data_IF_123490482545
#
_entry.id   IF_123490482545
#
_cell.length_a   1.000
_cell.length_b   1.000
_cell.length_c   1.000
_cell.angle_alpha   90.00
_cell.angle_beta   90.00
_cell.angle_gamma   90.00
#
_symmetry.space_group_name_H-M   'P 1'
#
loop_
_entity.id
_entity.type
_entity.pdbx_description
1 polymer ?
#
# COMPACT_ATOMS: atom_id res chain seq x y z
N UNK A 1 -15.72 -5.72 -7.29
CA UNK A 1 -14.44 -5.01 -6.85
C UNK A 1 -15.17 -4.20 -5.44
N UNK A 2 -14.34 -3.66 -4.84
CA UNK A 2 -14.36 -2.81 -3.77
C UNK A 2 -13.33 -2.19 -3.46
N UNK A 3 -14.15 -0.33 -3.25
CA UNK A 3 -12.93 0.53 -3.20
C UNK A 3 -12.49 1.13 -1.84
N UNK A 4 -10.95 1.06 -1.68
CA UNK A 4 -10.19 1.77 -0.72
C UNK A 4 -9.34 2.98 -1.13
N UNK A 5 -8.83 3.92 0.33
CA UNK A 5 -7.83 4.92 -0.11
C UNK A 5 -7.07 3.88 0.54
N UNK A 6 -5.83 4.09 -0.15
CA UNK A 6 -4.25 3.95 0.61
C UNK A 6 -3.79 5.20 0.68
N UNK A 7 -2.88 5.36 1.54
CA UNK A 7 -2.39 6.92 2.10
C UNK A 7 -0.77 6.50 2.52
N UNK A 8 0.14 7.41 1.85
CA UNK A 8 1.30 7.34 2.22
C UNK A 8 1.71 8.77 3.29
N UNK A 9 0.91 9.80 3.56
CA UNK A 9 0.74 11.33 4.09
C UNK A 9 2.20 11.73 2.86
N UNK A 10 2.13 11.85 1.87
CA UNK A 10 3.30 12.42 1.34
C UNK A 10 3.21 14.16 1.05
N UNK A 11 4.13 14.58 1.42
CA UNK A 11 4.44 16.23 1.21
C UNK A 11 5.87 15.89 0.39
N UNK A 12 4.94 16.43 -1.02
CA UNK A 12 5.75 16.40 -2.18
C UNK A 12 7.42 17.93 -1.80
N UNK A 13 8.38 17.42 -2.29
CA UNK A 13 9.47 18.38 -2.69
C UNK A 13 9.20 19.20 -3.95
N UNK A 14 8.91 20.07 -3.87
CA UNK A 14 9.35 21.55 -3.06
C UNK A 14 8.12 21.71 -2.03
N UNK A 15 8.18 22.10 -0.91
CA UNK A 15 7.38 21.95 0.24
C UNK A 15 6.61 23.04 0.21
N UNK A 16 5.93 23.43 -1.24
CA UNK A 16 4.60 24.00 -1.27
C UNK A 16 3.91 25.20 -0.24
N UNK A 17 4.82 25.53 0.28
CA UNK A 17 4.03 26.34 1.88
C UNK A 17 3.07 25.13 2.41
N UNK A 18 2.87 23.96 2.28
CA UNK A 18 2.43 22.88 3.34
C UNK A 18 3.76 23.01 4.49
N UNK A 19 3.06 22.95 5.94
CA UNK A 19 3.13 22.57 7.17
C UNK A 19 3.13 21.26 7.13
N UNK A 20 3.52 20.66 8.33
CA UNK A 20 2.79 19.57 8.69
C UNK A 20 1.31 19.38 9.76
N UNK A 21 1.02 20.14 10.11
CA UNK A 21 -0.11 20.73 10.92
C UNK A 21 -1.41 20.66 9.48
N UNK A 22 -1.73 21.57 8.73
CA UNK A 22 -1.69 21.55 7.10
C UNK A 22 -1.91 20.09 6.89
N UNK A 23 -0.81 19.30 6.42
CA UNK A 23 -0.91 18.17 5.65
C UNK A 23 -1.89 16.94 6.51
N UNK A 24 -1.55 17.00 8.25
CA UNK A 24 -2.12 15.91 8.88
C UNK A 24 -3.93 16.49 9.07
N UNK A 25 -4.24 18.10 8.62
CA UNK A 25 -5.71 18.27 8.89
C UNK A 25 -6.64 17.53 7.50
N UNK A 26 -5.20 17.58 6.25
CA UNK A 26 -5.90 17.69 5.01
C UNK A 26 -6.25 16.00 4.60
N UNK A 27 -5.47 15.31 5.63
CA UNK A 27 -5.53 13.49 5.60
C UNK A 27 -7.07 13.34 6.54
N UNK A 28 -7.16 13.88 7.66
CA UNK A 28 -8.57 13.48 7.77
C UNK A 28 -9.39 13.97 7.27
N UNK A 29 -9.53 15.54 6.49
CA UNK A 29 -10.55 15.90 5.33
C UNK A 29 -10.76 15.25 4.27
N UNK A 30 -9.89 14.34 3.95
CA UNK A 30 -9.96 13.59 2.43
C UNK A 30 -10.61 12.01 3.21
N UNK A 31 -10.22 11.71 4.44
CA UNK A 31 -11.08 10.30 4.80
C UNK A 31 -12.51 10.61 5.25
N UNK A 32 -12.76 11.56 5.66
CA UNK A 32 -14.43 12.00 5.90
C UNK A 32 -15.01 12.10 4.32
N UNK A 33 -14.48 12.74 3.71
CA UNK A 33 -14.55 12.74 1.96
C UNK A 33 -15.21 11.28 1.49
N UNK A 34 -13.91 10.64 1.47
CA UNK A 34 -13.83 9.26 1.44
C UNK A 34 -14.78 8.30 2.21
N UNK A 35 -15.37 8.57 3.38
CA UNK A 35 -16.62 8.11 3.65
C UNK A 35 -17.61 8.68 3.08
N UNK A 36 -18.28 9.66 2.43
CA UNK A 36 -18.62 9.90 2.17
C UNK A 36 -19.23 9.54 0.55
N UNK A 37 -18.23 9.75 0.47
CA UNK A 37 -17.95 9.11 -1.48
C UNK A 37 -18.39 7.46 -1.39
N UNK A 38 -18.43 7.21 0.03
CA UNK A 38 -18.75 5.15 -0.31
C UNK A 38 -17.34 4.42 -0.20
N UNK A 39 -16.12 4.77 0.09
CA UNK A 39 -14.97 3.87 -0.24
C UNK A 39 -15.12 2.75 1.33
N UNK A 40 -14.25 1.62 1.26
CA UNK A 40 -14.98 0.83 2.58
C UNK A 40 -13.86 1.11 3.36
N UNK A 41 -12.29 1.10 2.93
CA UNK A 41 -11.60 0.80 4.00
C UNK A 41 -10.11 2.25 3.68
N UNK A 42 -9.99 3.01 4.67
CA UNK A 42 -8.69 4.19 4.75
C UNK A 42 -7.54 3.17 5.64
N UNK A 43 -6.91 2.79 4.15
CA UNK A 43 -5.36 2.13 4.52
C UNK A 43 -4.21 3.07 4.77
N UNK A 44 -3.58 3.03 5.60
CA UNK A 44 -2.46 3.99 6.07
C UNK A 44 -0.92 2.66 6.19
N UNK A 45 -0.24 3.28 5.63
CA UNK A 45 1.04 2.60 5.27
C UNK A 45 2.14 2.87 7.32
N UNK A 46 2.98 2.30 7.51
CA UNK A 46 4.08 3.24 8.26
C UNK A 46 5.65 2.83 7.41
N UNK A 47 6.32 3.95 7.46
CA UNK A 47 7.24 4.42 7.06
C UNK A 47 8.31 5.16 8.28
N UNK A 48 9.78 4.87 8.25
CA UNK A 48 10.36 5.65 8.78
C UNK A 48 11.50 6.80 8.44
N UNK A 49 11.54 7.51 8.99
CA UNK A 49 13.26 7.94 8.30
C UNK A 49 13.12 8.62 6.96
N UNK A 50 12.02 8.53 6.04
CA UNK A 50 12.18 8.99 4.85
C UNK A 50 11.07 10.50 4.94
N UNK A 51 11.65 11.14 4.96
CA UNK A 51 10.69 12.94 4.59
C UNK A 51 10.08 12.79 3.44
N UNK A 52 11.09 12.62 2.46
CA UNK A 52 10.57 13.06 1.22
C UNK A 52 9.53 12.17 0.29
N UNK A 53 9.03 11.08 0.95
CA UNK A 53 8.63 9.61 0.69
C UNK A 53 6.94 9.84 1.68
N UNK A 54 7.63 9.58 2.68
CA UNK A 54 6.08 9.54 3.77
C UNK A 54 6.04 10.24 4.93
N UNK A 55 5.69 10.39 5.57
CA UNK A 55 5.35 11.31 6.94
C UNK A 55 4.18 10.23 8.22
N UNK A 56 3.93 8.81 7.51
CA UNK A 56 3.14 7.85 8.03
C UNK A 56 4.22 7.48 9.21
N UNK A 57 4.45 7.43 10.34
CA UNK A 57 5.83 7.44 11.30
C UNK A 57 4.75 6.76 12.46
N UNK A 58 3.58 7.23 12.92
CA UNK A 58 2.91 6.47 13.38
C UNK A 58 1.07 6.21 13.38
N UNK A 59 1.12 5.39 12.40
CA UNK A 59 -0.03 5.30 11.51
C UNK A 59 -1.60 4.79 12.57
N UNK A 60 -1.25 3.91 13.51
CA UNK A 60 -2.09 3.81 14.94
C UNK A 60 -3.04 5.09 15.09
N UNK A 61 -1.92 6.31 15.24
CA UNK A 61 -2.68 7.59 16.10
C UNK A 61 -3.19 8.32 14.96
N UNK A 62 -2.77 8.10 13.67
CA UNK A 62 -3.86 8.74 12.41
C UNK A 62 -4.95 8.00 12.33
N UNK A 63 -4.67 6.61 12.33
CA UNK A 63 -6.16 5.63 11.94
C UNK A 63 -7.15 5.89 13.12
N UNK A 64 -6.45 6.25 14.69
CA UNK A 64 -7.67 6.79 15.49
C UNK A 64 -8.09 7.98 15.47
N UNK A 65 -7.59 8.63 14.76
CA UNK A 65 -8.41 10.07 14.59
C UNK A 65 -9.27 10.13 13.34
N UNK A 66 -8.96 9.27 12.68
CA UNK A 66 -9.75 8.38 11.92
C UNK A 66 -11.20 7.88 11.96
N UNK A 67 -11.05 7.08 12.81
CA UNK A 67 -11.85 6.53 13.33
C UNK A 67 -12.87 6.56 14.40
N UNK A 68 -12.15 7.93 14.88
CA UNK A 68 -13.29 8.90 15.52
C UNK A 68 -14.04 10.02 15.18
N UNK A 69 -13.73 10.13 14.33
CA UNK A 69 -14.45 10.91 13.26
C UNK A 69 -14.97 10.57 12.24
N UNK A 70 -15.41 9.07 11.57
CA UNK A 70 -15.97 8.55 10.68
C UNK A 70 -16.84 7.80 11.58
N UNK A 71 -17.94 7.09 11.04
CA UNK A 71 -18.92 6.06 11.19
C UNK A 71 -18.86 4.85 10.82
N UNK A 72 -18.89 4.99 9.65
CA UNK A 72 -18.66 3.77 8.77
C UNK A 72 -17.56 3.07 7.90
N UNK A 73 -16.57 4.33 7.53
CA UNK A 73 -14.75 3.88 6.79
C UNK A 73 -14.38 3.08 8.02
N UNK A 74 -14.18 2.01 7.59
CA UNK A 74 -13.26 0.64 8.07
C UNK A 74 -11.68 1.52 8.21
N UNK A 75 -10.62 1.31 9.09
CA UNK A 75 -9.33 1.84 8.98
C UNK A 75 -8.32 0.53 8.80
N UNK A 76 -7.70 0.52 8.43
CA UNK A 76 -6.26 -0.57 7.98
C UNK A 76 -5.02 -0.40 8.34
N UNK A 77 -4.50 -1.28 9.01
CA UNK A 77 -2.63 -1.20 8.65
C UNK A 77 -2.21 -1.80 6.86
N UNK A 78 -1.55 -0.99 6.38
CA UNK A 78 -0.56 -1.31 4.94
C UNK A 78 0.12 -1.16 4.73
N UNK A 79 1.07 -2.16 5.90
CA UNK A 79 0.90 -2.87 6.95
C UNK A 79 2.23 -2.26 8.02
N UNK A 80 1.93 -2.53 9.19
CA UNK A 80 2.81 -2.44 10.44
C UNK A 80 4.11 -3.44 9.66
N UNK A 81 5.24 -2.63 10.46
CA UNK A 81 6.44 -3.24 9.98
C UNK A 81 6.79 -4.26 11.05
N UNK A 82 6.61 -5.40 10.97
CA UNK A 82 6.56 -6.66 11.78
C UNK A 82 7.86 -6.86 12.19
N UNK A 83 9.19 -6.99 11.40
CA UNK A 83 10.27 -7.01 12.24
C UNK A 83 10.88 -6.64 13.31
N UNK A 84 10.80 -7.55 14.61
CA UNK A 84 10.61 -7.74 16.03
C UNK A 84 11.22 -6.48 16.51
N UNK A 85 12.14 -5.80 15.84
CA UNK A 85 13.21 -4.31 16.06
C UNK A 85 12.65 -3.18 15.80
N UNK A 86 11.47 -3.60 14.81
CA UNK A 86 10.91 -2.12 14.63
C UNK A 86 9.48 -2.35 15.72
N UNK A 87 8.89 -3.25 15.44
CA UNK A 87 7.71 -3.59 16.11
C UNK A 87 7.85 -4.82 17.20
N UNK A 88 7.06 -4.69 18.39
CA UNK A 88 7.36 -6.18 18.86
C UNK A 88 5.69 -6.64 18.44
N UNK A 89 5.68 -8.40 18.40
CA UNK A 89 4.62 -8.76 17.88
C UNK A 89 3.31 -8.58 19.03
N UNK A 90 3.72 -8.50 20.61
CA UNK A 90 2.83 -7.95 21.75
C UNK A 90 2.21 -6.93 21.78
N UNK A 91 3.36 -5.58 20.88
CA UNK A 91 2.57 -4.47 21.09
C UNK A 91 1.96 -3.81 20.06
N UNK A 92 2.18 -4.66 19.32
CA UNK A 92 1.51 -4.42 17.86
C UNK A 92 -0.41 -5.32 18.16
N UNK A 93 -0.16 -6.27 18.98
CA UNK A 93 -1.15 -7.07 19.26
C UNK A 93 -2.00 -5.85 20.15
N UNK A 94 -1.65 -5.37 21.31
CA UNK A 94 -2.33 -3.98 22.06
C UNK A 94 -2.83 -2.76 21.31
N UNK A 95 -2.49 -2.65 20.37
CA UNK A 95 -2.00 -1.08 19.74
C UNK A 95 -3.33 -1.22 18.70
N UNK A 96 -3.59 -2.73 18.34
CA UNK A 96 -4.24 -3.16 17.04
C UNK A 96 -5.66 -3.62 17.64
N UNK A 97 -5.98 -4.38 18.80
CA UNK A 97 -6.83 -4.37 19.54
C UNK A 97 -7.73 -3.38 20.42
N UNK A 98 -6.71 -2.17 20.73
CA UNK A 98 -7.53 -0.94 21.48
C UNK A 98 -7.96 -0.10 20.20
N UNK A 99 -7.36 -0.43 18.91
CA UNK A 99 -7.86 0.29 17.74
C UNK A 99 -9.14 -0.37 17.24
N UNK A 100 -9.12 -1.36 17.46
CA UNK A 100 -10.91 -2.15 17.07
C UNK A 100 -11.84 -2.18 17.99
N UNK A 101 -11.29 -1.96 19.55
CA UNK A 101 -12.26 -1.13 20.25
C UNK A 101 -12.75 0.09 20.35
N UNK A 102 -11.91 1.02 19.99
CA UNK A 102 -12.40 2.77 19.64
C UNK A 102 -12.93 3.04 18.18
N UNK A 103 -12.51 1.68 17.38
CA UNK A 103 -13.30 1.88 16.44
C UNK A 103 -14.74 1.44 15.88
N UNK A 104 -14.97 0.90 17.00
CA UNK A 104 -16.31 0.04 17.09
C UNK A 104 -16.20 -1.31 16.04
N UNK A 105 -15.16 -1.79 16.33
CA UNK A 105 -14.96 -2.91 15.00
C UNK A 105 -14.88 -3.08 13.51
N UNK A 106 -14.32 -1.77 13.40
CA UNK A 106 -14.02 -1.15 11.92
C UNK A 106 -12.59 -1.63 11.92
N UNK A 107 -11.70 -2.34 12.43
CA UNK A 107 -10.44 -2.22 12.31
C UNK A 107 -9.51 -3.75 11.67
N UNK A 108 -8.86 -3.23 10.30
CA UNK A 108 -8.06 -4.41 9.66
C UNK A 108 -6.53 -3.98 9.79
N UNK A 109 -6.02 -5.30 9.77
CA UNK A 109 -4.55 -5.63 10.48
C UNK A 109 -3.50 -6.23 9.56
N UNK A 110 -2.81 -5.26 8.72
CA UNK A 110 -1.53 -6.13 7.89
C UNK A 110 -0.50 -5.81 8.32
N UNK A 111 0.27 -6.53 8.26
CA UNK A 111 1.76 -6.85 8.11
C UNK A 111 2.78 -6.80 7.14
N UNK A 112 4.00 -6.31 7.18
CA UNK A 112 4.80 -5.96 6.28
C UNK A 112 6.18 -6.38 6.26
N UNK A 113 7.41 -6.93 5.54
CA UNK A 113 8.15 -6.75 6.23
C UNK A 113 9.14 -5.61 6.33
N UNK A 114 8.85 -4.50 5.31
CA UNK A 114 9.93 -3.84 5.58
C UNK A 114 11.42 -3.69 4.52
N UNK A 115 11.90 -2.82 4.52
CA UNK A 115 13.37 -3.00 3.74
C UNK A 115 13.82 -1.96 3.99
N UNK A 116 15.24 -1.83 3.24
CA UNK A 116 16.12 -0.61 3.37
C UNK A 116 16.32 0.53 4.06
N UNK A 117 16.63 1.72 3.78
CA UNK A 117 16.80 2.55 5.12
C UNK A 117 16.18 2.13 6.30
N UNK A 118 14.80 2.03 6.51
CA UNK A 118 14.26 1.32 7.66
C UNK A 118 14.74 0.07 8.55
N UNK A 119 15.35 -0.65 7.73
CA UNK A 119 16.44 -2.05 8.36
C UNK A 119 17.66 -1.39 8.76
N UNK A 120 18.01 -0.57 8.10
CA UNK A 120 19.70 0.00 8.74
C UNK A 120 19.60 1.12 9.86
N UNK A 121 18.15 1.61 10.22
CA UNK A 121 17.39 2.69 11.41
C UNK A 121 17.51 1.82 12.55
N UNK A 122 16.64 0.65 12.26
CA UNK A 122 16.47 -0.52 13.56
C UNK A 122 17.31 -1.15 13.68
N UNK A 123 17.84 -1.50 12.81
CA UNK A 123 19.22 -2.24 12.88
C UNK A 123 18.52 -3.91 13.00
N UNK A 124 17.54 -4.11 11.81
CA UNK A 124 16.84 -5.08 11.13
C UNK A 124 17.79 -6.27 10.32
N UNK A 125 18.33 -7.80 11.32
CA UNK A 125 18.56 -8.53 10.04
C UNK A 125 17.94 -8.76 9.04
N UNK A 126 18.54 -9.07 7.64
CA UNK A 126 17.95 -8.99 6.69
C UNK A 126 17.37 -10.59 6.70
N UNK A 127 18.26 -11.53 6.78
CA UNK A 127 17.92 -12.69 7.03
C UNK A 127 16.89 -13.30 7.91
N UNK A 128 16.41 -12.63 8.68
CA UNK A 128 15.49 -13.39 10.11
C UNK A 128 14.25 -12.32 9.49
N UNK A 129 13.92 -11.54 8.99
CA UNK A 129 12.52 -10.50 9.02
C UNK A 129 11.51 -11.23 8.00
N UNK A 130 11.90 -12.16 7.42
CA UNK A 130 10.55 -13.04 6.77
C UNK A 130 10.41 -13.78 7.97
N UNK A 131 10.55 -14.40 8.24
CA UNK A 131 10.22 -15.22 9.42
C UNK A 131 9.79 -14.90 10.72
N UNK A 132 10.36 -13.26 11.15
CA UNK A 132 10.05 -12.33 11.96
C UNK A 132 7.97 -12.36 11.74
N UNK A 133 8.16 -11.72 10.45
CA UNK A 133 6.75 -11.39 9.63
C UNK A 133 5.56 -12.50 9.98
N UNK A 134 6.61 -13.85 9.81
CA UNK A 134 5.58 -15.26 9.82
C UNK A 134 4.75 -15.44 11.33
N UNK A 135 5.91 -15.40 12.21
CA UNK A 135 5.71 -15.52 13.39
C UNK A 135 4.99 -14.66 13.93
N UNK A 136 4.94 -12.96 13.42
CA UNK A 136 4.35 -12.11 14.39
C UNK A 136 2.57 -12.15 13.91
N UNK A 137 2.70 -12.98 11.99
CA UNK A 137 0.81 -13.22 12.02
C UNK A 137 0.70 -14.19 12.15
N UNK A 138 1.38 -15.61 13.18
CA UNK A 138 0.57 -16.35 13.80
C UNK A 138 0.58 -16.09 15.10
N UNK A 139 1.62 -15.26 16.14
CA UNK A 139 1.05 -14.74 17.50
C UNK A 139 0.07 -13.97 17.57
N UNK A 140 -0.02 -13.11 16.27
CA UNK A 140 -1.07 -11.65 17.22
C UNK A 140 -2.76 -12.18 17.25
N UNK A 141 -3.19 -13.06 16.34
CA UNK A 141 -4.32 -13.64 16.28
C UNK A 141 -4.95 -14.61 17.77
N UNK A 142 -3.05 -15.31 18.16
CA UNK A 142 -3.45 -16.33 19.19
C UNK A 142 -4.26 -14.95 20.48
N UNK A 143 -2.81 -14.51 20.47
CA UNK A 143 -3.02 -13.25 21.57
C UNK A 143 -4.03 -12.57 21.40
N UNK A 144 -4.73 -12.15 20.97
CA UNK A 144 -6.49 -11.56 20.84
C UNK A 144 -7.59 -12.90 21.18
N UNK A 145 -7.34 -14.12 20.85
CA UNK A 145 -7.98 -15.21 21.07
C UNK A 145 -7.73 -16.25 22.10
N UNK A 146 -6.83 -15.84 22.58
CA UNK A 146 -6.10 -17.24 23.49
C UNK A 146 -6.58 -16.60 25.46
N UNK A 147 -7.40 -16.97 26.67
CA UNK A 147 -7.29 -16.36 27.40
C UNK A 147 -5.33 -16.19 28.16
N UNK A 148 -4.79 -17.36 27.98
CA UNK A 148 -3.45 -17.29 28.59
C UNK A 148 -2.62 -17.41 27.49
N UNK A 149 -1.30 -16.58 26.72
CA UNK A 149 -0.85 -16.90 25.70
C UNK A 149 0.95 -16.78 26.03
N UNK A 150 1.66 -17.60 25.55
CA UNK A 150 2.57 -17.89 25.02
C UNK A 150 3.17 -18.37 24.03
N UNK A 151 4.84 -17.77 23.66
CA UNK A 151 5.16 -18.33 22.43
C UNK A 151 6.80 -18.36 23.18
N UNK A 152 7.33 -19.26 22.01
CA UNK A 152 8.59 -19.24 22.03
C UNK A 152 9.51 -19.48 20.49
N UNK A 153 10.17 -18.76 19.77
CA UNK A 153 10.92 -19.08 19.12
C UNK A 153 12.56 -19.01 18.51
N UNK A 154 12.73 -18.96 17.90
CA UNK A 154 14.26 -18.30 18.08
C UNK A 154 14.70 -16.96 18.33
N UNK A 155 13.76 -16.16 17.37
CA UNK A 155 14.07 -14.63 17.86
C UNK A 155 12.82 -14.15 18.84
N UNK A 156 12.37 -14.73 19.34
CA UNK A 156 10.89 -14.08 20.30
C UNK A 156 10.75 -14.95 21.54
N UNK A 157 10.42 -14.34 22.55
CA UNK A 157 9.62 -15.25 23.60
C UNK A 157 9.13 -14.27 24.55
N UNK A 158 7.67 -15.09 24.83
CA UNK A 158 6.50 -14.66 25.40
C UNK A 158 6.47 -15.68 26.86
N UNK A 159 6.61 -15.57 27.99
CA UNK A 159 6.09 -16.18 29.28
C UNK A 159 4.67 -16.39 29.19
N UNK A 160 3.50 -16.85 29.50
CA UNK A 160 2.71 -17.17 29.76
C UNK A 160 2.08 -16.05 30.62
N UNK A 161 1.12 -15.00 29.59
CA UNK A 161 0.55 -14.14 30.29
C UNK A 161 -1.18 -13.73 29.69
N UNK A 162 -1.75 -12.98 29.96
CA UNK A 162 -2.82 -12.46 29.56
C UNK A 162 -2.82 -11.63 28.84
N UNK A 163 -3.31 -11.26 27.44
CA UNK A 163 -2.94 -10.12 26.63
C UNK A 163 -3.99 -9.30 26.27
N UNK A 164 -4.32 -7.97 26.83
CA UNK A 164 -5.06 -7.14 26.88
C UNK A 164 -4.90 -5.96 26.46
N UNK A 165 -6.05 -4.73 25.87
CA UNK A 165 -7.75 -5.11 25.53
C UNK A 165 -7.45 -6.39 24.66
N UNK A 166 -8.64 -7.41 24.12
CA UNK A 166 -9.36 -8.18 23.30
C UNK A 166 -9.98 -7.58 22.33
N UNK A 167 -9.96 -7.78 21.38
CA UNK A 167 -10.39 -7.13 19.75
C UNK A 167 -12.24 -7.18 20.45
N UNK A 168 -12.76 -6.21 19.91
CA UNK A 168 -14.36 -5.81 19.60
C UNK A 168 -15.04 -7.07 18.52
N UNK A 169 -14.16 -7.27 17.44
CA UNK A 169 -14.60 -8.31 16.05
C UNK A 169 -14.37 -9.58 16.84
N UNK A 170 -15.04 -10.44 16.25
CA UNK A 170 -15.09 -11.83 16.74
C UNK A 170 -15.15 -12.66 15.50
N UNK A 171 -13.78 -13.50 15.58
CA UNK A 171 -12.81 -14.28 16.41
C UNK A 171 -11.71 -13.28 16.64
N UNK A 172 -11.65 -12.59 15.69
CA UNK A 172 -10.64 -11.19 15.78
C UNK A 172 -10.96 -10.68 13.79
N UNK A 173 -9.93 -9.03 14.30
CA UNK A 173 -9.93 -8.45 13.05
C UNK A 173 -9.20 -9.14 11.64
N UNK A 174 -9.59 -9.29 10.46
CA UNK A 174 -8.94 -9.64 9.37
C UNK A 174 -7.25 -9.39 9.66
N UNK A 175 -7.08 -10.12 8.96
CA UNK A 175 -5.40 -10.35 8.34
C UNK A 175 -5.03 -10.08 7.33
N UNK A 176 -4.04 -9.42 7.12
CA UNK A 176 -3.01 -8.89 5.78
C UNK A 176 -1.82 -9.21 5.75
N UNK A 177 -1.32 -9.26 4.52
CA UNK A 177 0.25 -9.03 4.35
C UNK A 177 0.31 -8.17 3.44
N UNK A 178 1.13 -7.37 3.35
CA UNK A 178 1.71 -6.65 1.78
C UNK A 178 3.10 -7.51 1.33
N UNK A 179 2.76 -7.13 -0.14
CA UNK A 179 3.42 -8.56 -0.89
C UNK A 179 3.95 -7.60 -1.85
N UNK A 180 5.18 -8.09 -2.37
CA UNK A 180 6.16 -7.40 -3.00
C UNK A 180 6.91 -8.28 -4.15
N UNK A 181 6.65 -9.59 -3.94
CA UNK A 181 7.40 -10.80 -4.79
C UNK A 181 6.34 -11.79 -4.59
N UNK A 182 6.76 -12.88 -5.71
CA UNK A 182 5.70 -14.03 -6.19
C UNK A 182 5.51 -15.08 -4.54
N UNK A 183 7.25 -14.93 -3.67
CA UNK A 183 6.78 -15.57 -3.05
C UNK A 183 6.46 -15.20 -1.27
N UNK A 184 6.01 -13.80 -1.36
CA UNK A 184 5.47 -12.94 -0.37
C UNK A 184 3.69 -12.87 -0.70
N UNK A 185 3.13 -13.22 -2.06
CA UNK A 185 1.52 -13.44 -2.17
C UNK A 185 1.59 -15.10 -2.04
N UNK A 186 2.42 -15.99 -2.45
CA UNK A 186 2.29 -17.70 -1.53
C UNK A 186 2.44 -17.93 -0.28
N UNK A 187 3.38 -16.81 0.62
CA UNK A 187 3.31 -17.29 1.69
C UNK A 187 1.83 -16.38 2.82
N UNK A 188 1.31 -14.98 2.18
CA UNK A 188 0.26 -14.50 2.51
C UNK A 188 -1.21 -15.75 1.99
N UNK A 189 -1.19 -16.52 1.13
CA UNK A 189 -2.00 -17.20 0.80
C UNK A 189 -1.76 -18.77 1.78
N UNK A 190 -0.44 -19.33 1.88
CA UNK A 190 -0.08 -20.30 2.98
C UNK A 190 -0.32 -19.63 4.49
N UNK A 191 -0.27 -18.65 4.80
CA UNK A 191 -1.17 -18.14 6.33
C UNK A 191 -2.56 -18.25 6.30
N UNK A 192 -3.18 -18.38 5.64
CA UNK A 192 -4.70 -18.33 5.16
C UNK A 192 -5.22 -16.22 5.19
N UNK A 193 -4.46 -15.48 4.85
CA UNK A 193 -4.47 -14.00 5.09
C UNK A 193 -4.54 -13.34 3.61
N UNK A 194 -4.97 -12.01 3.76
CA UNK A 194 -5.41 -11.45 2.29
C UNK A 194 -4.22 -10.92 2.05
N UNK A 195 -4.01 -10.77 0.67
CA UNK A 195 -2.48 -10.16 0.55
C UNK A 195 -3.16 -8.66 -0.16
N UNK A 196 -2.23 -7.70 -0.01
CA UNK A 196 -2.26 -6.42 -0.43
C UNK A 196 -0.58 -5.88 -1.53
N UNK A 197 -1.56 -6.06 -2.86
CA UNK A 197 -0.46 -6.06 -3.83
C UNK A 197 -0.18 -4.54 -4.15
N UNK A 198 0.82 -4.32 -5.37
CA UNK A 198 0.98 -2.68 -5.82
C UNK A 198 1.34 -3.37 -7.52
N UNK A 199 0.87 -2.93 -8.85
CA UNK A 199 1.40 -2.16 -9.81
C UNK A 199 2.56 -1.54 -9.85
N UNK A 200 2.65 -0.30 -9.27
CA UNK A 200 3.47 0.91 -9.65
C UNK A 200 3.00 1.36 -11.42
N UNK A 201 4.10 1.07 -11.59
CA UNK A 201 4.29 1.12 -13.52
C UNK A 201 4.61 -0.20 -14.29
N UNK A 202 4.10 -1.61 -13.37
CA UNK A 202 3.91 -2.72 -13.74
C UNK A 202 3.34 -3.23 -14.64
N UNK A 203 2.61 -3.78 -15.65
CA UNK A 203 1.80 -4.12 -16.49
C UNK A 203 0.85 -4.75 -15.69
N UNK A 204 -0.38 -4.83 -15.61
CA UNK A 204 -1.50 -5.35 -14.82
C UNK A 204 -1.22 -6.96 -14.90
N UNK A 205 -1.32 -7.16 -15.84
CA UNK A 205 -1.25 -8.72 -16.38
C UNK A 205 0.30 -9.11 -15.23
N UNK A 206 1.50 -8.57 -14.78
CA UNK A 206 2.27 -9.27 -13.98
C UNK A 206 1.93 -9.06 -12.51
N UNK A 207 0.72 -8.25 -12.20
CA UNK A 207 0.23 -8.12 -10.99
C UNK A 207 -0.57 -9.38 -10.60
N UNK A 208 -1.45 -9.87 -12.15
CA UNK A 208 -2.31 -10.95 -12.22
C UNK A 208 -1.41 -12.60 -11.80
N UNK A 209 -0.39 -12.51 -12.13
CA UNK A 209 0.43 -13.37 -11.96
C UNK A 209 0.71 -13.82 -10.34
N UNK A 210 1.46 -12.56 -10.04
CA UNK A 210 1.42 -12.28 -8.56
C UNK A 210 0.17 -12.71 -7.70
N UNK A 211 -0.96 -12.55 -8.15
CA UNK A 211 -2.67 -13.10 -7.45
C UNK A 211 -2.79 -14.33 -7.45
N UNK A 212 -2.04 -15.24 -8.42
CA UNK A 212 -2.37 -16.37 -8.63
C UNK A 212 -1.72 -17.47 -8.00
N UNK A 213 -0.27 -16.66 -7.17
CA UNK A 213 0.78 -17.20 -5.90
C UNK A 213 -0.13 -17.07 -4.99
N UNK A 214 -1.16 -16.30 -4.85
CA UNK A 214 -1.72 -16.09 -3.19
C UNK A 214 -2.95 -17.15 -3.27
N UNK A 215 -3.36 -17.30 -4.35
CA UNK A 215 -4.23 -18.51 -4.91
C UNK A 215 -3.75 -20.02 -4.38
N UNK A 216 -2.72 -20.04 -5.07
CA UNK A 216 -1.96 -21.23 -4.92
C UNK A 216 -1.22 -21.08 -3.41
N UNK A 217 -0.75 -20.47 -2.43
CA UNK A 217 -0.69 -20.18 -0.86
C UNK A 217 -2.10 -20.85 -0.68
N UNK A 218 -3.12 -20.40 -0.78
CA UNK A 218 -4.21 -20.89 -0.25
C UNK A 218 -4.80 -22.02 -0.32
N UNK A 219 -4.68 -22.70 -1.66
CA UNK A 219 -5.04 -24.07 -2.18
C UNK A 219 -3.97 -25.03 -0.66
N UNK A 220 -2.62 -24.86 -0.64
CA UNK A 220 -1.67 -25.26 0.46
C UNK A 220 -2.00 -25.15 1.68
N UNK A 221 -2.92 -24.08 2.32
CA UNK A 221 -2.72 -23.74 3.77
C UNK A 221 -3.73 -24.91 4.43
N UNK A 222 -2.73 -25.56 5.34
CA UNK A 222 -3.05 -26.41 6.04
C UNK A 222 -3.87 -26.45 7.47
N UNK A 223 -3.10 -24.54 7.99
CA UNK A 223 -3.06 -24.23 9.39
C UNK A 223 -3.15 -22.77 9.12
N UNK A 224 -4.55 -22.27 8.72
CA UNK A 224 -4.59 -20.81 8.89
C UNK A 224 -3.60 -19.90 9.98
N UNK A 225 -2.72 -18.87 9.96
CA UNK A 225 -2.76 -18.01 10.83
C UNK A 225 -3.27 -17.61 12.24
N UNK A 226 -4.88 -17.57 11.41
CA UNK A 226 -5.99 -17.07 12.37
C UNK A 226 -6.86 -17.92 12.48
N UNK A 227 -8.11 -17.74 13.39
CA UNK A 227 -9.63 -18.18 13.23
C UNK A 227 -10.07 -18.44 12.06
N UNK A 228 -9.65 -17.87 10.94
CA UNK A 228 -10.56 -17.33 9.69
C UNK A 228 -9.93 -17.35 8.98
N UNK A 229 -10.09 -17.44 8.34
CA UNK A 229 -9.43 -17.41 6.76
C UNK A 229 -9.67 -16.07 5.39
N UNK A 230 -8.73 -15.55 5.10
CA UNK A 230 -9.06 -13.76 4.38
C UNK A 230 -8.06 -14.86 2.89
N UNK A 231 -9.45 -14.56 1.86
CA UNK A 231 -8.89 -14.97 0.64
C UNK A 231 -9.01 -13.62 -0.13
N UNK A 232 -9.03 -12.61 0.00
CA UNK A 232 -9.13 -11.68 -0.45
C UNK A 232 -8.15 -10.59 -1.08
N UNK A 233 -7.88 -10.00 -2.09
CA UNK A 233 -6.79 -9.73 -2.88
C UNK A 233 -6.73 -7.84 -3.09
N UNK A 234 -6.18 -6.93 -2.42
CA UNK A 234 -6.16 -5.78 -2.08
C UNK A 234 -4.78 -5.48 -2.75
N UNK A 235 -5.24 -3.92 -3.89
CA UNK A 235 -4.44 -4.05 -5.17
C UNK A 235 -4.66 -2.11 -4.79
N UNK A 236 -3.05 -1.97 -4.70
CA UNK A 236 -3.09 -0.36 -5.02
C UNK A 236 -2.49 0.40 -6.24
N UNK A 237 -2.49 1.18 -6.37
CA UNK A 237 -2.23 2.28 -7.85
C UNK A 237 -2.64 3.84 -7.78
N UNK A 238 -1.69 4.12 -8.22
CA UNK A 238 -2.29 5.92 -8.64
C UNK A 238 -3.56 5.99 -9.26
N UNK A 239 -4.25 6.52 -8.64
CA UNK A 239 -5.67 6.93 -9.52
C UNK A 239 -6.09 8.41 -8.92
N UNK A 240 -6.36 9.20 -9.33
CA UNK A 240 -6.49 10.41 -9.92
C UNK A 240 -8.05 11.11 -10.88
N UNK A 241 -8.88 10.84 -10.94
CA UNK A 241 -10.27 10.96 -11.36
C UNK A 241 -10.08 12.25 -11.18
N UNK A 242 -10.57 13.09 -12.60
CA UNK A 242 -10.71 14.52 -12.92
C UNK A 242 -12.14 15.02 -13.94
N UNK A 243 -12.52 16.22 -13.98
CA UNK A 243 -13.64 16.50 -14.84
C UNK A 243 -13.33 15.85 -16.36
N UNK A 244 -12.07 15.80 -16.58
CA UNK A 244 -11.69 15.65 -18.02
C UNK A 244 -9.89 15.77 -17.73
N UNK A 245 -9.41 14.75 -19.18
CA UNK A 245 -8.09 15.17 -19.26
C UNK A 245 -7.72 16.05 -18.98
N UNK A 246 -7.70 17.10 -19.51
CA UNK A 246 -7.10 18.67 -19.28
C UNK A 246 -6.90 18.80 -17.87
N UNK A 247 -7.90 18.46 -17.12
CA UNK A 247 -7.93 19.08 -15.72
C UNK A 247 -6.84 18.04 -14.77
N UNK A 248 -7.34 16.32 -15.30
CA UNK A 248 -5.99 15.68 -14.60
C UNK A 248 -4.68 15.90 -14.97
N UNK A 249 -4.77 16.41 -16.09
CA UNK A 249 -3.17 17.10 -16.61
C UNK A 249 -2.31 18.38 -15.64
N UNK A 250 -3.88 19.54 -15.70
CA UNK A 250 -3.31 20.54 -14.79
C UNK A 250 -3.17 20.54 -13.64
N UNK A 251 -3.93 19.41 -12.72
CA UNK A 251 -3.46 18.80 -11.32
C UNK A 251 -2.46 18.40 -10.91
N UNK A 252 -1.39 18.23 -11.99
CA UNK A 252 -0.21 17.41 -12.09
C UNK A 252 -0.10 16.26 -11.23
N UNK A 253 -1.10 14.89 -11.64
CA UNK A 253 -1.42 14.09 -11.12
C UNK A 253 -0.58 12.70 -11.81
N UNK A 254 0.17 12.84 -13.08
CA UNK A 254 0.84 11.67 -13.63
C UNK A 254 2.07 12.28 -13.62
N UNK A 255 2.67 13.89 -13.08
CA UNK A 255 4.09 14.13 -12.64
C UNK A 255 4.45 13.57 -11.26
N UNK A 256 3.36 13.48 -10.14
CA UNK A 256 3.29 13.14 -9.03
C UNK A 256 3.81 11.60 -9.34
N UNK A 257 2.89 10.96 -9.69
CA UNK A 257 3.14 9.45 -9.88
C UNK A 257 4.20 9.62 -10.50
N UNK A 258 4.91 9.93 -11.24
CA UNK A 258 6.47 9.78 -11.41
C UNK A 258 7.84 10.54 -10.36
N UNK A 259 7.18 11.14 -9.88
CA UNK A 259 8.11 11.91 -8.91
C UNK A 259 8.25 10.52 -7.38
N UNK A 260 6.63 9.87 -7.15
CA UNK A 260 6.60 8.80 -6.17
C UNK A 260 7.49 7.70 -6.95
N UNK A 261 7.69 7.32 -7.81
CA UNK A 261 8.72 6.61 -8.25
C UNK A 261 9.70 6.57 -8.74
N UNK A 262 10.36 7.58 -8.69
CA UNK A 262 11.30 8.29 -8.69
C UNK A 262 11.95 8.31 -6.91
N UNK A 263 11.31 8.23 -6.15
CA UNK A 263 11.74 8.63 -4.49
C UNK A 263 11.85 7.32 -4.20
N UNK A 264 10.97 6.14 -4.58
CA UNK A 264 10.79 5.17 -4.01
C UNK A 264 12.17 4.16 -4.01
N UNK A 265 13.53 4.54 -4.57
CA UNK A 265 14.77 3.48 -4.66
C UNK A 265 15.74 4.33 -3.30
N UNK A 266 15.24 5.77 -3.52
CA UNK A 266 16.11 5.75 -2.00
C UNK A 266 15.76 5.68 -1.08
N UNK A 267 14.40 5.29 -0.78
CA UNK A 267 13.66 5.45 0.31
C UNK A 267 14.16 3.46 0.74
N UNK A 268 14.49 2.42 0.04
CA UNK A 268 14.51 1.04 -0.63
C UNK A 268 15.29 0.62 -0.46
N UNK A 269 16.35 1.98 -0.47
CA UNK A 269 17.91 1.42 -1.10
C UNK A 269 18.11 0.36 -2.58
N UNK A 270 17.27 0.66 -3.29
CA UNK A 270 17.56 0.04 -4.65
C UNK A 270 18.07 1.15 -5.69
N UNK A 271 19.26 0.18 -6.21
CA UNK A 271 20.04 0.75 -7.02
C UNK A 271 19.07 1.94 -7.99
N UNK A 272 19.31 2.72 -9.00
CA UNK A 272 18.17 3.81 -9.23
C UNK A 272 18.48 2.64 -10.80
N UNK A 273 19.46 2.63 -11.59
CA UNK A 273 19.70 1.58 -12.76
C UNK A 273 18.92 0.22 -12.52
N UNK A 274 18.92 -0.19 -11.65
CA UNK A 274 18.34 -1.85 -11.60
C UNK A 274 16.64 -1.22 -11.03
N UNK A 275 16.68 -0.51 -10.63
CA UNK A 275 14.81 0.25 -10.33
C UNK A 275 14.68 0.36 -11.71
N UNK A 276 15.00 0.89 -12.94
CA UNK A 276 14.51 1.39 -14.21
C UNK A 276 14.86 0.37 -14.93
N UNK A 277 15.60 -0.34 -14.88
CA UNK A 277 15.69 -1.81 -15.60
C UNK A 277 14.56 -3.05 -15.34
N UNK A 278 14.38 -2.58 -14.21
CA UNK A 278 12.76 -3.65 -14.07
C UNK A 278 11.79 -3.41 -14.61
N UNK A 279 11.40 -1.73 -14.33
CA UNK A 279 10.77 -0.76 -15.30
C UNK A 279 10.65 -1.56 -16.88
N UNK A 280 11.58 -0.94 -16.84
CA UNK A 280 11.83 -1.63 -18.64
C UNK A 280 11.44 -2.69 -19.33
N UNK A 281 11.69 -3.60 -18.15
CA UNK A 281 11.37 -5.53 -18.40
C UNK A 281 9.72 -5.56 -18.07
N UNK A 282 9.17 -4.54 -17.46
CA UNK A 282 8.01 -4.98 -17.25
C UNK A 282 7.72 -5.63 -15.42
N UNK A 283 8.79 -5.72 -15.01
CA UNK A 283 8.68 -6.33 -13.63
C UNK A 283 8.43 -5.18 -12.26
N UNK A 284 7.92 -6.17 -11.10
CA UNK A 284 7.48 -5.23 -10.43
C UNK A 284 8.93 -4.13 -9.82
N UNK A 285 9.55 -3.22 -9.66
CA UNK A 285 10.34 -2.51 -9.28
C UNK A 285 10.59 -3.01 -7.57
N UNK A 286 9.69 -3.58 -6.48
CA UNK A 286 10.38 -4.35 -5.37
C UNK A 286 10.55 -5.13 -5.05
N UNK A 287 10.35 -6.38 -6.07
CA UNK A 287 11.32 -7.64 -6.61
C UNK A 287 12.35 -7.33 -6.17
N UNK A 288 13.23 -6.40 -7.18
CA UNK A 288 14.86 -5.88 -6.50
C UNK A 288 15.14 -6.14 -4.85
N UNK A 289 14.61 -5.60 -4.19
CA UNK A 289 14.49 -5.76 -2.98
C UNK A 289 15.08 -6.83 -2.24
N UNK A 290 14.75 -8.23 -2.37
CA UNK A 290 14.82 -9.31 -2.28
C UNK A 290 16.09 -10.12 -2.34
N UNK A 291 16.86 -9.15 -3.65
CA UNK A 291 18.04 -9.69 -5.11
C UNK A 291 19.42 -8.76 -4.40
N UNK A 292 19.25 -8.11 -4.18
CA UNK A 292 20.34 -6.83 -4.17
C UNK A 292 21.57 -6.77 -2.66
N UNK A 293 21.64 -7.96 -2.59
CA UNK A 293 23.07 -7.41 -1.75
C UNK A 293 23.78 -7.28 -2.63
N UNK A 294 23.86 -6.38 -3.74
CA UNK A 294 24.87 -5.85 -4.29
C UNK A 294 25.94 -4.90 -4.29
N UNK A 295 26.77 -4.93 -2.79
CA UNK A 295 27.71 -3.65 -2.35
C UNK A 295 28.28 -3.42 -3.91
N UNK A 296 28.68 -2.14 -4.09
CA UNK A 296 29.99 -1.67 -4.83
C UNK A 296 30.01 -1.41 -6.26
N UNK A 297 28.78 -1.49 -6.65
CA UNK A 297 28.27 -0.30 -8.12
C UNK A 297 27.63 1.59 -7.54
N UNK A 298 28.32 1.86 -8.22
CA UNK A 298 27.50 3.71 -8.00
C UNK A 298 26.69 3.46 -8.93
N UNK A 299 25.39 3.14 -8.42
CA UNK A 299 24.18 2.96 -9.35
C UNK A 299 23.25 3.89 -9.59
N UNK A 300 24.29 4.93 -8.96
CA UNK A 300 22.95 6.03 -9.25
C UNK A 300 23.36 7.03 -10.76
N UNK A 301 24.43 6.23 -11.38
CA UNK A 301 24.13 7.10 -12.91
C UNK A 301 23.29 6.49 -13.69
N UNK A 302 22.58 7.01 -13.80
CA UNK A 302 21.43 7.07 -14.86
C UNK A 302 21.56 7.81 -16.50
N UNK A 303 22.29 6.77 -17.46
CA UNK A 303 21.99 6.91 -18.86
C UNK A 303 21.13 6.19 -19.51
N UNK A 304 20.46 7.30 -20.52
CA UNK A 304 19.12 6.93 -21.04
C UNK A 304 20.01 6.55 -22.18
N UNK A 305 18.95 5.24 -22.59
CA UNK A 305 19.81 4.15 -23.33
C UNK A 305 18.30 4.67 -24.69
N UNK A 306 19.31 4.30 -25.89
CA UNK A 306 18.06 4.24 -27.00
C UNK A 306 17.04 3.43 -27.03
N UNK A 307 17.02 2.27 -26.98
CA UNK A 307 15.40 1.39 -25.99
C UNK A 307 14.77 1.33 -24.88
N UNK A 308 15.13 2.65 -24.23
CA UNK A 308 14.72 2.72 -23.47
C UNK A 308 12.78 3.15 -23.29
N UNK A 309 11.59 2.31 -22.84
CA UNK A 309 10.40 3.11 -22.88
C UNK A 309 10.56 4.10 -22.63
N UNK A 310 9.40 5.40 -23.21
CA UNK A 310 9.45 6.95 -23.53
C UNK A 310 9.11 6.87 -21.52
N UNK A 311 8.91 6.45 -21.05
CA UNK A 311 8.37 6.15 -19.14
C UNK A 311 9.57 6.31 -18.85
N UNK A 312 10.31 5.02 -19.24
CA UNK A 312 11.55 5.31 -18.45
C UNK A 312 12.90 6.45 -18.50
N UNK A 313 13.04 6.77 -20.20
CA UNK A 313 13.84 8.32 -20.54
C UNK A 313 12.68 9.21 -19.63
N UNK A 314 12.05 9.19 -19.51
CA UNK A 314 11.19 10.71 -18.65
C UNK A 314 11.85 10.23 -17.08
N UNK A 315 11.58 9.28 -16.37
CA UNK A 315 12.07 9.30 -15.02
C UNK A 315 13.29 9.44 -15.10
N UNK A 316 14.14 8.88 -16.15
CA UNK A 316 15.39 9.05 -15.82
C UNK A 316 16.17 10.59 -15.99
N UNK A 317 15.66 11.19 -16.94
CA UNK A 317 15.68 12.88 -16.87
C UNK A 317 15.03 13.75 -15.33
N UNK A 318 14.09 12.93 -15.28
CA UNK A 318 14.03 13.92 -13.69
C UNK A 318 14.72 13.22 -12.81
N UNK A 319 15.43 11.82 -12.51
CA UNK A 319 16.00 11.59 -11.20
C UNK A 319 17.61 12.75 -12.15
N UNK A 320 18.26 12.82 -13.37
CA UNK A 320 19.11 13.95 -13.77
C UNK A 320 18.92 15.69 -13.31
N UNK A 321 17.65 16.15 -12.81
CA UNK A 321 17.07 17.06 -12.69
C UNK A 321 16.03 17.55 -13.48
N UNK A 322 16.16 17.37 -14.65
CA UNK A 322 15.85 17.86 -15.91
C UNK A 322 14.21 17.90 -15.73
N UNK A 323 13.47 19.35 -15.98
CA UNK A 323 11.78 19.64 -15.68
C UNK A 323 10.98 18.33 -16.86
N UNK A 324 10.21 18.12 -16.57
CA UNK A 324 9.33 17.31 -17.08
C UNK A 324 8.11 18.35 -16.99
N UNK A 325 7.42 18.48 -17.95
CA UNK A 325 6.26 19.06 -17.88
C UNK A 325 5.07 17.88 -17.13
N UNK A 326 3.64 18.67 -17.16
CA UNK A 326 2.45 18.19 -16.65
C UNK A 326 2.00 17.01 -17.64
N UNK A 327 1.86 17.98 -19.15
CA UNK A 327 1.55 17.21 -20.14
C UNK A 327 2.47 16.45 -20.55
N UNK A 328 3.91 16.32 -20.44
CA UNK A 328 4.65 15.29 -20.92
C UNK A 328 4.58 14.06 -20.02
N UNK A 329 4.71 14.74 -18.84
CA UNK A 329 4.17 13.40 -17.68
C UNK A 329 3.01 12.31 -17.95
N UNK A 330 1.91 13.37 -18.10
CA UNK A 330 0.93 12.72 -18.69
C UNK A 330 0.55 11.69 -20.02
N UNK A 331 1.18 12.07 -20.87
CA UNK A 331 1.46 11.48 -22.33
C UNK A 331 2.44 10.21 -22.05
N UNK A 332 3.19 9.95 -21.35
CA UNK A 332 4.14 8.51 -20.84
C UNK A 332 3.23 7.52 -19.91
N UNK A 333 2.47 8.41 -19.17
CA UNK A 333 1.73 7.01 -18.03
C UNK A 333 0.32 6.87 -18.83
N UNK A 334 -0.23 8.04 -19.70
CA UNK A 334 -1.69 7.33 -20.52
C UNK A 334 -2.02 6.23 -20.66
N UNK A 335 -0.78 5.79 -21.81
CA UNK A 335 -0.82 4.52 -22.16
C UNK A 335 -0.41 3.12 -21.29
N UNK A 336 -0.06 3.48 -20.28
CA UNK A 336 -0.25 2.36 -18.94
C UNK A 336 -0.85 2.05 -18.41
N UNK A 337 -1.93 1.03 -18.62
CA UNK A 337 -2.73 0.03 -18.33
C UNK A 337 -3.04 -0.10 -16.50
N UNK A 338 -1.50 0.33 -15.95
CA UNK A 338 -1.26 0.31 -14.30
C UNK A 338 -2.06 1.60 -14.10
N UNK A 339 -1.86 2.56 -14.60
CA UNK A 339 -1.87 3.97 -14.01
C UNK A 339 -3.21 4.63 -14.27
N UNK A 340 -4.31 4.59 -13.34
CA UNK A 340 -5.70 5.28 -13.02
C UNK A 340 -5.72 6.34 -13.33
N UNK A 341 -5.35 7.18 -13.90
CA UNK A 341 -5.36 9.01 -13.96
C UNK A 341 -6.21 9.28 -15.46
N UNK A 342 -7.22 10.00 -14.98
CA UNK A 342 -7.98 10.97 -16.31
C UNK A 342 -9.73 11.08 -15.81
N UNK A 343 -10.30 11.48 -16.98
CA UNK A 343 -11.98 11.40 -16.37
C UNK A 343 -12.35 10.36 -16.06
N UNK A 344 -13.83 9.91 -15.56
CA UNK A 344 -14.62 8.96 -14.95
C UNK A 344 -14.51 7.86 -16.22
N UNK A 345 -14.61 8.12 -17.07
CA UNK A 345 -14.80 7.01 -18.17
C UNK A 345 -13.55 6.02 -18.73
N UNK A 346 -12.53 7.14 -18.46
CA UNK A 346 -11.40 6.33 -18.93
C UNK A 346 -10.71 5.71 -17.64
N UNK A 347 -11.20 6.10 -16.67
CA UNK A 347 -10.70 5.85 -15.00
C UNK A 347 -11.31 4.59 -15.11
N UNK A 348 -12.93 4.14 -15.58
CA UNK A 348 -13.49 2.56 -15.57
C UNK A 348 -12.70 1.92 -16.40
N UNK A 349 -12.65 2.45 -17.67
CA UNK A 349 -11.83 1.19 -18.32
C UNK A 349 -10.62 0.65 -18.00
N UNK A 350 -10.08 1.68 -17.21
CA UNK A 350 -8.25 1.10 -16.52
C UNK A 350 -8.97 0.36 -15.95
N UNK A 351 -9.78 0.25 -15.04
CA UNK A 351 -10.02 -0.63 -14.31
C UNK A 351 -10.39 -1.63 -13.89
N UNK A 352 -11.09 -2.05 -15.35
CA UNK A 352 -11.49 -3.40 -15.49
C UNK A 352 -10.77 -4.81 -15.84
N UNK A 353 -9.03 -4.04 -16.01
CA UNK A 353 -8.24 -4.94 -15.96
C UNK A 353 -7.85 -5.33 -14.65
N UNK A 354 -7.87 -4.35 -13.71
CA UNK A 354 -7.75 -5.27 -12.49
C UNK A 354 -9.27 -6.21 -12.04
N UNK A 355 -9.89 -5.90 -11.92
CA UNK A 355 -11.01 -6.78 -12.48
C UNK A 355 -10.68 -7.85 -12.80
N UNK A 356 -10.48 -7.90 -14.05
CA UNK A 356 -10.27 -8.95 -14.63
C UNK A 356 -9.02 -10.00 -14.02
N UNK A 357 -8.10 -9.34 -13.52
CA UNK A 357 -7.49 -10.26 -12.92
C UNK A 357 -7.50 -10.68 -11.78
N UNK A 358 -8.64 -10.76 -10.75
CA UNK A 358 -9.45 -10.89 -9.53
C UNK A 358 -8.84 -10.10 -8.52
N UNK A 359 -8.56 -8.91 -8.55
CA UNK A 359 -8.55 -7.79 -7.95
C UNK A 359 -10.24 -8.06 -6.92
N UNK A 360 -10.01 -8.42 -5.84
CA UNK A 360 -11.01 -8.30 -5.28
C UNK A 360 -11.60 -6.60 -4.54
N UNK A 361 -10.41 -5.97 -4.06
CA UNK A 361 -10.33 -4.48 -3.66
C UNK A 361 -9.52 -3.58 -4.57
N UNK A 362 -9.94 -2.27 -5.03
CA UNK A 362 -8.81 -1.60 -5.72
C UNK A 362 -8.29 -0.28 -4.16
N UNK A 363 -7.22 -0.44 -3.48
CA UNK A 363 -6.54 0.46 -2.93
C UNK A 363 -6.15 1.84 -3.84
N UNK A 364 -7.07 2.25 -3.86
CA UNK A 364 -6.65 4.22 -4.53
C UNK A 364 -6.19 5.05 -3.86
N UNK A 365 -4.98 5.40 -4.25
CA UNK A 365 -3.44 6.02 -3.84
C UNK A 365 -4.18 7.74 -4.28
N UNK A 366 -4.55 8.03 -3.63
CA UNK A 366 -5.10 9.39 -3.88
C UNK A 366 -4.36 10.61 -3.60
N UNK A 367 -3.92 10.54 -2.55
CA UNK A 367 -2.79 11.64 -1.99
C UNK A 367 -1.52 11.36 -2.30
N UNK A 368 -0.81 12.08 -3.16
CA UNK A 368 0.62 11.80 -3.86
C UNK A 368 1.15 12.53 -4.27
N UNK A 369 2.31 12.45 -3.86
CA UNK A 369 3.21 13.76 -4.98
C UNK A 369 2.97 15.34 -4.38
N UNK A 370 2.43 15.90 -5.28
CA UNK A 370 2.31 17.54 -5.16
C UNK A 370 0.85 17.88 -5.69
N UNK A 371 0.05 16.86 -6.13
CA UNK A 371 -1.36 17.44 -6.30
C UNK A 371 -2.12 17.77 -4.84
N UNK A 372 -2.74 19.21 -5.78
CA UNK A 372 -3.68 20.21 -4.82
C UNK A 372 -4.72 19.56 -3.81
N UNK A 373 -4.35 19.72 -2.72
CA UNK A 373 -5.63 19.27 -1.69
C UNK A 373 -6.91 18.92 -2.43
N UNK A 374 -7.65 20.38 -2.65
CA UNK A 374 -8.48 20.61 -3.42
C UNK A 374 -9.23 19.52 -4.29
N UNK A 375 -8.10 19.52 -5.33
CA UNK A 375 -7.79 18.56 -5.96
C UNK A 375 -8.43 16.95 -6.34
N UNK A 376 -7.65 16.50 -4.72
CA UNK A 376 -7.66 15.34 -4.58
C UNK A 376 -9.20 15.05 -3.69
N UNK A 377 -9.52 16.19 -2.71
CA UNK A 377 -11.22 16.15 -2.48
C UNK A 377 -11.60 16.00 -3.50
N UNK A 378 -11.82 16.72 -4.63
CA UNK A 378 -12.66 16.22 -5.91
C UNK A 378 -12.39 15.05 -6.79
N UNK A 379 -11.57 14.17 -6.83
CA UNK A 379 -11.34 13.18 -6.87
C UNK A 379 -11.66 11.82 -6.32
N UNK A 380 -11.62 12.21 -4.68
CA UNK A 380 -12.20 11.40 -4.03
C UNK A 380 -13.73 11.04 -4.45
N UNK A 381 -14.50 12.59 -4.39
CA UNK A 381 -15.74 12.69 -4.93
C UNK A 381 -16.22 12.33 -5.75
N UNK A 382 -15.23 12.33 -7.32
CA UNK A 382 -15.69 11.81 -8.40
C UNK A 382 -15.23 9.86 -8.53
N UNK A 383 -14.83 9.69 -7.52
CA UNK A 383 -14.65 8.46 -7.95
C UNK A 383 -16.17 7.60 -7.15
N UNK A 384 -16.39 8.12 -5.77
CA UNK A 384 -17.77 7.95 -5.28
C UNK A 384 -18.79 7.66 -6.16
N UNK A 385 -18.77 8.94 -6.86
CA UNK A 385 -20.14 9.14 -7.96
C UNK A 385 -19.64 8.19 -9.20
N UNK A 386 -18.34 8.17 -9.98
CA UNK A 386 -18.27 7.11 -10.88
C UNK A 386 -17.95 5.93 -11.35
N UNK A 387 -17.02 5.58 -10.42
CA UNK A 387 -15.99 4.59 -10.21
C UNK A 387 -16.79 3.09 -9.23
N UNK A 388 -17.20 3.47 -8.06
CA UNK A 388 -17.73 2.87 -6.80
C UNK A 388 -18.85 1.84 -7.88
N UNK A 389 -19.86 2.94 -8.47
CA UNK A 389 -21.22 2.04 -9.03
C UNK A 389 -20.85 1.20 -10.20
N UNK A 390 -19.57 1.95 -10.89
CA UNK A 390 -19.85 1.06 -11.87
C UNK A 390 -18.95 -0.62 -11.56
N UNK A 391 -18.46 -0.52 -10.47
CA UNK A 391 -17.72 -1.95 -9.88
C UNK A 391 -18.87 -2.50 -8.74
N UNK A 392 -20.05 -2.16 -8.88
CA UNK A 392 -21.16 -2.61 -7.45
C UNK A 392 -21.54 -4.38 -8.24
N UNK A 393 -21.70 -5.39 -7.94
CA UNK A 393 -22.65 -6.26 -7.83
C UNK A 393 -23.67 -5.95 -8.62
N UNK A 394 -23.96 -6.67 -10.19
CA UNK A 394 -25.47 -6.47 -10.24
C UNK A 394 -26.42 -6.52 -9.55
N UNK A 395 -27.73 -5.71 -9.10
CA UNK A 395 -28.66 -6.68 -8.64
C UNK A 395 -29.31 -7.67 -9.15
N UNK A 396 -29.00 -8.19 -10.26
CA UNK A 396 -29.29 -9.26 -10.78
C UNK A 396 -28.71 -10.91 -10.22
N UNK A 397 -27.35 -10.75 -9.25
CA UNK A 397 -26.63 -11.64 -9.16
C UNK A 397 -27.06 -11.98 -7.08
N UNK A 398 -28.09 -11.61 -6.64
CA UNK A 398 -28.47 -11.23 -5.29
C UNK A 398 -29.50 -12.26 -5.08
N UNK A 399 -30.28 -13.08 -6.13
CA UNK A 399 -31.42 -13.25 -6.12
C UNK A 399 -31.40 -15.11 -6.05
#
# INVERSE_FOLDING_TARGET
>A
MKFDVFCEIQRAFPWQGRDEASLFREILSQAKTAEAAGFDIWWQVEHHGAPQFSYSSAPEIVLTAIAMTTDRLRVGHAGVLAPFRINTPLRVAERAATLDVLSGGRFELGLAKSGGKEWETFGVDPETAREQVRDAMRMIPRMWTEPVFSWKSADYEVPPREVVPKPLQSPHPRLWQTCGSPDSFYMAGELGVGALGTTLLSPVAFLGEMLKQHDRGLADCVSPAGKTTNAQKGVFTFVHVAESRAAAIANGAAWSALWYVNAAPVVFKVPRRIWYDMIKAGLHPNSARDTVAVAGLDANEVEIQPDDPEVVKVLKRMAQGQEISFEEAHEVLEPLDSVVIGDPAHCVEKLKAYQAIGADRMMCMMQYGSIPHDAVLRSIALAGRHLIPAFAPSSEAVA
#
